data_IF_953136935328
#
_entry.id   IF_953136935328
#
_cell.length_a   1.000
_cell.length_b   1.000
_cell.length_c   1.000
_cell.angle_alpha   90.00
_cell.angle_beta   90.00
_cell.angle_gamma   90.00
#
_symmetry.space_group_name_H-M   'P 1'
#
loop_
_entity.id
_entity.type
_entity.pdbx_description
1 polymer ?
#
# COMPACT_ATOMS: atom_id res chain seq x y z
N UNK A 1 -2.25 -33.93 12.65
CA UNK A 1 -2.84 -33.18 13.28
C UNK A 1 -3.71 -32.00 12.52
N UNK A 2 -4.50 -31.86 12.22
CA UNK A 2 -4.62 -30.59 11.20
C UNK A 2 -4.26 -29.26 12.23
N UNK A 3 -3.64 -28.52 11.43
CA UNK A 3 -2.79 -27.31 11.22
C UNK A 3 -3.50 -26.52 11.99
N UNK A 4 -2.86 -25.44 12.63
CA UNK A 4 -3.33 -24.76 13.05
C UNK A 4 -4.35 -23.53 12.25
N UNK A 5 -5.54 -23.24 12.95
CA UNK A 5 -6.30 -21.97 12.11
C UNK A 5 -4.80 -20.86 12.03
N UNK A 6 -4.84 -20.48 10.29
CA UNK A 6 -4.04 -19.18 10.08
C UNK A 6 -4.75 -18.55 9.77
N UNK A 7 -4.30 -17.01 9.82
CA UNK A 7 -4.81 -15.98 8.98
C UNK A 7 -4.28 -15.45 7.61
N UNK A 8 -4.52 -14.92 6.70
CA UNK A 8 -4.18 -14.73 5.40
C UNK A 8 -2.98 -14.25 5.43
N UNK A 9 -2.36 -13.14 6.26
CA UNK A 9 -1.37 -12.89 6.33
C UNK A 9 -0.50 -14.43 6.86
N UNK A 10 -0.61 -14.90 7.85
CA UNK A 10 0.33 -16.54 8.04
C UNK A 10 0.51 -16.96 6.90
N UNK A 11 -0.56 -17.23 6.27
CA UNK A 11 -0.27 -18.20 4.86
C UNK A 11 0.49 -17.72 4.12
N UNK A 12 0.14 -16.36 3.94
CA UNK A 12 1.14 -15.48 2.67
C UNK A 12 2.76 -15.50 3.55
N UNK A 13 2.73 -14.97 4.49
CA UNK A 13 4.12 -15.32 5.37
C UNK A 13 4.90 -16.80 5.75
N UNK A 14 4.01 -17.76 5.75
CA UNK A 14 4.89 -19.27 6.10
C UNK A 14 5.47 -19.65 4.63
N UNK A 15 4.17 -19.11 3.66
CA UNK A 15 4.35 -19.71 2.18
C UNK A 15 5.77 -19.16 1.31
N UNK A 16 6.42 -18.24 2.32
CA UNK A 16 7.40 -17.32 2.01
C UNK A 16 8.59 -17.27 2.31
N UNK A 17 8.58 -17.84 3.73
CA UNK A 17 10.12 -17.79 4.64
C UNK A 17 10.95 -18.67 4.18
N UNK A 18 11.98 -18.17 3.61
CA UNK A 18 13.23 -19.45 3.10
C UNK A 18 14.12 -19.43 4.50
N UNK A 19 14.23 -18.96 5.75
CA UNK A 19 14.87 -19.57 6.99
C UNK A 19 14.48 -18.13 7.97
N UNK A 20 14.54 -19.09 9.03
CA UNK A 20 14.44 -18.09 10.19
C UNK A 20 15.83 -18.34 11.07
N UNK A 21 16.23 -17.16 11.70
CA UNK A 21 17.56 -16.85 11.91
C UNK A 21 17.04 -16.80 13.69
N UNK A 22 17.98 -17.02 14.77
CA UNK A 22 17.81 -17.59 16.27
C UNK A 22 17.26 -16.24 16.85
N UNK A 23 17.22 -15.55 16.49
CA UNK A 23 16.96 -14.16 17.27
C UNK A 23 15.55 -14.16 17.05
N UNK A 24 14.33 -14.93 16.01
CA UNK A 24 13.35 -14.47 15.78
C UNK A 24 12.92 -13.78 14.37
N UNK A 25 13.74 -13.42 13.48
CA UNK A 25 13.52 -12.96 12.29
C UNK A 25 13.74 -13.80 11.25
N UNK A 26 13.17 -13.58 10.47
CA UNK A 26 12.83 -14.70 9.17
C UNK A 26 13.70 -14.01 7.75
N UNK A 27 14.28 -14.48 6.91
CA UNK A 27 14.63 -13.86 5.75
C UNK A 27 13.44 -14.82 4.49
N UNK A 28 13.17 -13.95 4.41
CA UNK A 28 11.55 -13.90 3.28
C UNK A 28 11.89 -13.62 1.95
N UNK A 29 11.15 -14.24 1.11
CA UNK A 29 11.31 -14.37 -0.40
C UNK A 29 10.18 -13.21 -0.52
N UNK A 30 11.09 -12.85 -1.93
CA UNK A 30 10.35 -11.35 -2.38
C UNK A 30 9.95 -11.45 -3.17
N UNK A 31 8.40 -11.59 -4.16
CA UNK A 31 7.86 -11.98 -5.60
C UNK A 31 8.21 -11.00 -6.80
N UNK A 32 8.30 -9.63 -6.07
CA UNK A 32 8.25 -8.34 -6.84
C UNK A 32 8.62 -7.19 -6.48
N UNK A 33 9.82 -6.99 -6.89
CA UNK A 33 10.69 -5.15 -6.55
C UNK A 33 10.01 -4.12 -7.61
N UNK A 34 9.13 -2.61 -6.73
CA UNK A 34 8.97 -1.91 -7.63
C UNK A 34 9.72 -0.63 -7.18
N UNK A 35 10.24 0.27 -8.05
CA UNK A 35 11.31 1.24 -7.71
C UNK A 35 10.71 2.13 -8.54
N UNK A 36 11.14 3.29 -8.16
CA UNK A 36 10.80 4.57 -8.66
C UNK A 36 11.88 6.01 -8.39
N UNK A 37 11.87 6.72 -9.10
CA UNK A 37 13.19 7.75 -8.96
C UNK A 37 14.08 7.89 -7.91
N UNK A 38 13.09 8.07 -6.89
CA UNK A 38 13.38 9.14 -5.45
C UNK A 38 14.50 7.93 -4.14
N UNK A 39 14.06 6.95 -4.22
CA UNK A 39 14.51 5.95 -3.31
C UNK A 39 15.58 5.33 -4.14
N UNK A 40 15.77 4.65 -5.06
CA UNK A 40 16.33 3.46 -5.69
C UNK A 40 17.76 3.98 -5.97
N UNK A 41 18.01 5.25 -6.58
CA UNK A 41 19.62 5.40 -7.26
C UNK A 41 20.62 4.84 -6.21
N UNK A 42 20.79 5.12 -4.71
CA UNK A 42 21.91 4.74 -4.27
C UNK A 42 21.75 3.75 -3.81
N UNK A 43 20.05 2.71 -4.11
CA UNK A 43 20.79 1.04 -3.97
C UNK A 43 21.06 0.58 -5.70
N UNK A 44 20.78 1.33 -6.54
CA UNK A 44 21.81 0.82 -7.43
C UNK A 44 23.06 1.41 -7.90
N UNK A 45 23.65 2.37 -7.30
CA UNK A 45 25.11 2.75 -6.93
C UNK A 45 25.80 1.71 -5.25
N UNK A 46 24.99 1.24 -4.88
CA UNK A 46 26.07 0.58 -4.07
C UNK A 46 26.49 -0.99 -4.39
N UNK A 47 25.32 -1.69 -5.45
CA UNK A 47 25.39 -2.66 -6.35
C UNK A 47 26.69 -2.45 -7.13
N UNK A 48 27.02 -1.12 -7.68
CA UNK A 48 27.50 -0.39 -9.00
C UNK A 48 29.41 -0.79 -7.83
N UNK A 49 29.28 -0.15 -6.74
CA UNK A 49 29.98 -0.14 -5.94
C UNK A 49 30.93 -1.43 -5.54
N UNK A 50 30.02 -2.31 -5.03
CA UNK A 50 30.37 -3.73 -4.82
C UNK A 50 30.65 -4.66 -5.79
N UNK A 51 30.09 -4.22 -6.94
CA UNK A 51 30.26 -5.46 -8.55
C UNK A 51 29.20 -6.42 -8.31
N UNK A 52 28.34 -6.26 -8.02
CA UNK A 52 27.16 -6.68 -7.63
C UNK A 52 26.49 -6.46 -9.20
N UNK A 53 25.60 -7.56 -9.49
CA UNK A 53 24.31 -7.48 -10.44
C UNK A 53 22.85 -7.76 -9.84
N UNK A 54 21.67 -7.38 -10.28
CA UNK A 54 20.08 -7.26 -9.97
C UNK A 54 20.11 -8.42 -9.74
N UNK A 55 19.71 -9.10 -9.04
CA UNK A 55 19.61 -10.80 -9.03
C UNK A 55 18.47 -11.58 -10.12
N UNK A 56 17.39 -10.94 -9.83
CA UNK A 56 16.11 -11.04 -10.93
C UNK A 56 15.30 -9.65 -11.42
N UNK A 57 15.93 -9.20 -12.52
CA UNK A 57 15.75 -7.94 -13.23
C UNK A 57 14.10 -8.33 -13.34
N UNK A 58 13.77 -9.25 -14.09
CA UNK A 58 12.25 -10.00 -14.36
C UNK A 58 11.42 -9.45 -13.97
N UNK A 59 11.83 -9.31 -11.95
CA UNK A 59 10.94 -9.89 -10.67
C UNK A 59 10.73 -7.65 -10.37
N UNK A 60 11.77 -7.69 -11.13
CA UNK A 60 11.94 -5.23 -10.71
C UNK A 60 11.03 -5.17 -11.99
N UNK A 61 10.41 -3.59 -11.77
CA UNK A 61 9.76 -2.92 -12.68
C UNK A 61 10.03 -1.40 -12.40
N UNK A 62 10.82 -0.60 -12.57
CA UNK A 62 11.18 0.59 -12.73
C UNK A 62 10.03 1.70 -13.48
N UNK A 63 9.45 2.65 -12.51
CA UNK A 63 8.04 3.36 -12.87
C UNK A 63 8.81 4.79 -12.72
N UNK A 64 8.70 6.21 -13.03
CA UNK A 64 8.48 7.09 -12.50
C UNK A 64 7.19 8.17 -12.70
N UNK A 65 7.24 8.11 -11.45
CA UNK A 65 6.00 9.08 -10.91
C UNK A 65 5.62 10.65 -9.91
N UNK A 66 7.08 10.86 -9.18
CA UNK A 66 7.27 11.82 -8.32
C UNK A 66 7.40 12.96 -8.71
N UNK A 67 8.42 12.79 -9.88
CA UNK A 67 9.29 13.95 -10.62
C UNK A 67 8.69 13.86 -11.91
N UNK A 68 7.55 13.44 -12.22
CA UNK A 68 6.98 14.21 -13.50
C UNK A 68 6.01 15.24 -13.39
N UNK A 69 6.57 16.57 -14.38
CA UNK A 69 5.85 17.68 -14.24
C UNK A 69 4.46 17.49 -14.36
N UNK A 70 3.61 17.85 -13.66
CA UNK A 70 1.88 17.63 -13.99
C UNK A 70 1.49 19.46 -14.55
N UNK A 71 2.26 19.95 -15.14
CA UNK A 71 2.08 21.40 -16.29
C UNK A 71 1.80 20.87 -17.36
N UNK A 72 0.66 21.68 -18.20
CA UNK A 72 0.60 21.26 -19.31
C UNK A 72 2.00 21.01 -20.67
N UNK A 73 2.75 22.04 -20.35
CA UNK A 73 4.27 22.04 -20.65
C UNK A 73 4.81 20.46 -20.65
N UNK A 74 4.74 20.03 -19.98
CA UNK A 74 5.68 18.51 -19.15
C UNK A 74 6.10 17.64 -20.92
N UNK A 75 5.26 17.89 -21.75
CA UNK A 75 5.54 16.91 -22.82
C UNK A 75 6.61 17.91 -23.69
N UNK A 76 7.54 18.62 -22.85
CA UNK A 76 8.82 19.29 -23.26
C UNK A 76 10.28 19.20 -22.02
N UNK A 77 9.55 17.86 -21.62
CA UNK A 77 10.27 17.64 -20.73
C UNK A 77 10.57 17.82 -19.19
N UNK A 78 11.33 17.58 -18.50
CA UNK A 78 11.31 18.11 -17.09
C UNK A 78 12.13 19.84 -17.02
N UNK A 79 11.83 20.65 -16.38
CA UNK A 79 12.80 21.72 -16.81
C UNK A 79 13.47 21.29 -14.89
N UNK A 80 13.12 21.30 -13.96
CA UNK A 80 13.55 21.31 -12.70
C UNK A 80 14.81 20.37 -12.98
N UNK A 81 16.21 20.94 -12.64
CA UNK A 81 17.54 20.19 -12.49
C UNK A 81 17.27 18.91 -11.90
N UNK A 82 17.03 19.06 -10.69
CA UNK A 82 17.24 17.97 -9.60
C UNK A 82 16.57 16.63 -10.23
N UNK A 83 14.91 17.07 -10.15
CA UNK A 83 13.64 15.67 -11.16
C UNK A 83 14.22 15.48 -11.92
N UNK A 84 14.97 16.35 -13.19
CA UNK A 84 15.57 15.69 -14.79
C UNK A 84 16.70 14.55 -13.80
N UNK A 85 17.54 15.24 -13.20
CA UNK A 85 18.93 13.95 -13.17
C UNK A 85 18.18 12.98 -12.17
N UNK A 86 17.04 13.06 -11.14
CA UNK A 86 16.39 11.60 -10.64
C UNK A 86 15.95 10.71 -11.76
N UNK A 87 15.33 11.12 -12.57
CA UNK A 87 14.76 10.40 -13.86
C UNK A 87 15.68 9.54 -14.97
N UNK A 88 16.64 10.70 -14.76
CA UNK A 88 17.46 10.28 -16.30
C UNK A 88 18.57 9.09 -15.18
N UNK A 89 18.88 9.32 -13.79
CA UNK A 89 19.52 8.59 -13.12
C UNK A 89 18.36 6.96 -13.43
N UNK A 90 17.34 6.91 -13.28
CA UNK A 90 16.77 6.08 -12.94
C UNK A 90 16.42 4.76 -14.81
N UNK A 91 16.02 6.14 -15.45
CA UNK A 91 16.32 5.62 -16.89
C UNK A 91 17.83 5.23 -16.99
N UNK A 92 18.83 5.36 -16.75
CA UNK A 92 20.17 5.16 -17.09
C UNK A 92 20.68 3.28 -15.83
N UNK A 93 20.23 3.45 -14.52
CA UNK A 93 20.05 2.30 -13.72
C UNK A 93 19.30 1.31 -14.21
N UNK A 94 17.87 1.26 -14.84
CA UNK A 94 17.53 0.26 -15.61
C UNK A 94 17.92 0.07 -16.85
N UNK A 95 18.50 0.57 -17.84
CA UNK A 95 18.91 0.26 -18.87
C UNK A 95 20.24 -0.71 -18.29
N UNK A 96 21.32 -0.42 -17.69
CA UNK A 96 22.19 -1.41 -16.74
C UNK A 96 22.10 -2.20 -16.49
N UNK A 97 21.12 -2.50 -15.71
CA UNK A 97 20.86 -3.17 -14.66
C UNK A 97 20.01 -4.42 -15.83
N UNK A 98 19.52 -4.13 -16.75
CA UNK A 98 18.03 -4.84 -17.41
C UNK A 98 16.65 -4.88 -16.97
N UNK A 99 16.25 -3.93 -15.99
CA UNK A 99 15.11 -3.80 -15.53
C UNK A 99 13.80 -2.76 -16.40
N UNK A 100 12.86 -3.58 -16.69
CA UNK A 100 11.74 -2.66 -17.02
C UNK A 100 11.42 -1.66 -17.14
N UNK A 101 11.25 -0.78 -17.61
CA UNK A 101 11.27 0.64 -17.19
C UNK A 101 10.05 1.62 -18.17
N UNK A 102 9.19 2.02 -17.46
CA UNK A 102 8.23 3.32 -17.56
C UNK A 102 8.45 4.45 -17.41
N UNK A 103 8.90 4.98 -18.80
CA UNK A 103 9.49 6.51 -18.59
C UNK A 103 8.24 7.00 -18.76
N UNK A 104 8.43 8.19 -18.30
CA UNK A 104 7.45 9.46 -18.19
C UNK A 104 7.01 9.57 -19.95
N UNK A 105 6.82 9.38 -21.20
CA UNK A 105 7.19 9.46 -22.14
C UNK A 105 5.84 8.13 -22.58
N UNK A 106 5.86 7.15 -21.60
CA UNK A 106 5.65 6.09 -21.70
C UNK A 106 3.96 5.41 -21.35
N UNK A 107 2.69 5.06 -22.20
CA UNK A 107 1.32 5.45 -22.43
C UNK A 107 0.85 4.90 -20.85
N UNK A 108 2.06 3.69 -20.53
CA UNK A 108 1.26 2.91 -19.30
C UNK A 108 2.05 3.67 -17.97
N UNK A 109 2.60 4.82 -18.16
CA UNK A 109 3.10 5.62 -16.79
C UNK A 109 1.89 5.78 -16.22
N UNK A 110 2.16 6.00 -14.85
CA UNK A 110 1.28 6.36 -13.49
C UNK A 110 2.05 6.10 -12.46
N UNK A 111 1.44 6.61 -11.55
CA UNK A 111 1.28 6.22 -10.16
C UNK A 111 2.08 4.57 -9.88
N UNK A 112 3.20 4.54 -8.97
CA UNK A 112 3.59 3.47 -8.82
C UNK A 112 2.69 2.15 -8.44
N UNK A 113 2.18 2.26 -7.18
CA UNK A 113 0.63 1.67 -6.78
C UNK A 113 -0.18 1.16 -7.74
N UNK A 114 -0.41 1.97 -8.81
CA UNK A 114 -1.54 1.93 -9.63
C UNK A 114 -0.97 0.90 -11.00
N UNK A 115 -0.03 0.98 -11.61
CA UNK A 115 0.68 0.27 -12.45
C UNK A 115 0.96 -0.72 -12.08
N UNK A 116 1.54 -1.61 -11.19
CA UNK A 116 1.59 -2.71 -10.25
C UNK A 116 0.13 -3.60 -10.80
N UNK A 117 -0.87 -2.91 -10.28
CA UNK A 117 -2.03 -3.45 -10.43
C UNK A 117 -2.64 -3.39 -11.90
N UNK A 118 -2.57 -2.62 -12.52
CA UNK A 118 -2.91 -2.21 -14.03
C UNK A 118 -1.75 -2.86 -15.01
N UNK A 119 -1.03 -3.89 -14.93
CA UNK A 119 -0.29 -4.19 -16.04
C UNK A 119 -0.38 -5.57 -14.78
N UNK A 120 -0.79 -6.38 -14.54
CA UNK A 120 -0.97 -7.91 -13.41
C UNK A 120 0.39 -7.98 -13.25
N UNK A 121 0.78 -6.71 -12.53
CA UNK A 121 2.35 -7.53 -12.20
C UNK A 121 2.49 -7.85 -10.16
N UNK A 122 1.01 -7.41 -9.76
CA UNK A 122 0.38 -7.22 -8.57
C UNK A 122 -0.89 -8.57 -8.93
N UNK A 123 -0.25 -9.51 -7.80
CA UNK A 123 -1.09 -10.64 -7.72
C UNK A 123 -1.05 -11.77 -6.60
N UNK A 124 -2.21 -11.99 -6.60
CA UNK A 124 -2.66 -12.91 -4.82
C UNK A 124 -1.23 -13.12 -4.46
N UNK A 125 -1.80 -13.93 -2.97
CA UNK A 125 -0.56 -13.93 -2.24
C UNK A 125 1.05 -13.66 -2.60
N UNK A 126 1.02 -13.04 -3.62
CA UNK A 126 2.51 -12.04 -3.37
C UNK A 126 3.32 -11.68 -2.02
N UNK A 127 4.92 -11.59 -2.50
CA UNK A 127 5.03 -10.13 -1.60
C UNK A 127 5.85 -9.06 -2.50
N UNK A 128 5.50 -8.18 -2.27
CA UNK A 128 5.54 -7.01 -2.54
C UNK A 128 6.39 -5.64 -1.79
N UNK A 129 7.44 -5.21 -2.48
CA UNK A 129 8.50 -4.38 -2.04
C UNK A 129 8.66 -3.21 -2.90
N UNK A 130 8.41 -2.02 -2.31
CA UNK A 130 8.88 -0.43 -3.16
C UNK A 130 9.51 0.35 -2.01
N UNK A 131 10.39 0.99 -2.80
CA UNK A 131 10.91 2.22 -1.62
C UNK A 131 9.94 3.59 -0.71
N UNK A 132 8.58 3.08 -1.36
CA UNK A 132 7.34 4.25 -1.07
C UNK A 132 6.49 3.49 -0.14
N UNK A 133 6.28 4.30 0.68
CA UNK A 133 5.62 4.18 2.16
C UNK A 133 3.79 2.91 2.14
N UNK A 134 3.15 3.85 0.62
CA UNK A 134 2.04 3.30 0.11
C UNK A 134 1.63 1.89 -0.92
N UNK A 135 2.88 1.27 -0.75
CA UNK A 135 3.32 -0.21 -1.26
C UNK A 135 1.90 -1.29 -0.62
N UNK A 136 1.81 -0.77 1.13
CA UNK A 136 0.61 -1.34 1.12
C UNK A 136 -0.61 -1.37 0.81
N UNK A 137 -1.06 -0.69 -0.40
CA UNK A 137 -2.11 -0.56 -2.05
C UNK A 137 -2.44 -1.99 -2.16
N UNK A 138 -1.17 -2.48 -2.42
CA UNK A 138 -1.03 -4.16 -3.13
C UNK A 138 -1.77 -4.86 -2.18
N UNK A 139 -1.68 -4.90 -1.03
CA UNK A 139 -2.52 -5.62 -0.06
C UNK A 139 -4.13 -5.94 -0.68
N UNK A 140 -4.74 -4.52 -0.91
CA UNK A 140 -6.03 -4.92 -1.91
C UNK A 140 -6.23 -6.06 -2.82
N UNK A 141 -5.13 -6.72 -3.10
CA UNK A 141 -5.17 -8.10 -3.92
C UNK A 141 -4.53 -9.32 -3.14
N UNK A 142 -4.84 -9.36 -1.53
CA UNK A 142 -3.99 -10.30 -0.96
C UNK A 142 -2.83 -10.38 -1.19
N UNK A 143 -2.14 -9.43 -1.29
CA UNK A 143 -0.18 -9.55 -1.77
C UNK A 143 -0.09 -9.04 0.10
N UNK A 144 1.18 -9.98 0.71
CA UNK A 144 1.97 -9.10 1.47
C UNK A 144 2.56 -8.01 1.56
N UNK A 145 2.13 -6.75 1.38
CA UNK A 145 2.88 -5.88 0.64
C UNK A 145 2.99 -4.71 1.13
N UNK A 146 4.45 -4.27 1.68
CA UNK A 146 4.87 -2.64 2.45
C UNK A 146 6.68 -2.30 2.04
N UNK A 147 6.81 -0.69 2.25
CA UNK A 147 7.31 -0.09 2.00
C UNK A 147 8.43 -0.46 2.64
N UNK A 148 9.76 -0.41 2.20
CA UNK A 148 11.19 -0.66 2.23
C UNK A 148 11.92 0.51 2.22
N UNK A 149 13.14 0.68 3.19
CA UNK A 149 14.67 1.39 3.19
C UNK A 149 15.13 1.45 2.28
N UNK A 150 15.94 2.44 1.90
CA UNK A 150 16.76 1.97 0.59
C UNK A 150 18.03 1.34 0.59
N UNK A 151 18.40 0.63 2.27
CA UNK A 151 19.56 -0.27 2.70
C UNK A 151 18.89 -1.48 1.73
N UNK A 152 17.60 -1.96 2.22
CA UNK A 152 16.72 -2.39 2.22
C UNK A 152 16.21 -2.93 0.76
N UNK A 153 16.29 -1.80 0.02
CA UNK A 153 15.80 -1.75 -1.33
C UNK A 153 17.04 -2.67 -2.36
N UNK A 154 18.70 -2.35 -1.93
CA UNK A 154 19.63 -2.71 -2.16
C UNK A 154 20.03 -4.47 -1.78
N UNK A 155 19.37 -4.30 -1.14
CA UNK A 155 19.60 -6.25 -0.31
C UNK A 155 18.06 -6.61 -1.37
N UNK A 156 17.09 -6.08 -1.59
CA UNK A 156 15.94 -6.81 -2.28
C UNK A 156 16.78 -7.02 -4.26
N UNK A 157 17.63 -6.14 -4.58
CA UNK A 157 17.88 -6.47 -5.83
C UNK A 157 19.09 -7.14 -5.62
N UNK A 158 20.04 -7.11 -4.86
CA UNK A 158 21.19 -7.98 -4.94
C UNK A 158 20.60 -9.97 -4.61
N UNK A 159 19.71 -9.73 -4.05
CA UNK A 159 19.55 -11.02 -3.58
C UNK A 159 17.95 -12.10 -3.63
N UNK A 160 16.87 -10.89 -3.80
CA UNK A 160 15.72 -11.35 -3.94
C UNK A 160 15.19 -11.97 -2.61
N UNK A 161 15.39 -11.31 -1.95
CA UNK A 161 15.03 -11.65 -0.48
C UNK A 161 15.20 -10.79 0.55
N UNK A 162 14.46 -10.70 1.63
CA UNK A 162 14.45 -9.27 2.71
C UNK A 162 14.30 -9.75 4.26
N UNK A 163 15.11 -9.93 5.13
CA UNK A 163 15.13 -9.74 6.51
C UNK A 163 13.89 -9.38 7.04
N UNK A 164 12.92 -9.70 7.95
CA UNK A 164 12.06 -9.31 8.28
C UNK A 164 11.57 -10.00 9.71
N UNK A 165 10.82 -9.46 10.43
CA UNK A 165 10.53 -9.41 11.81
C UNK A 165 8.93 -9.91 11.45
N UNK A 166 8.39 -10.98 12.09
CA UNK A 166 6.73 -11.32 11.80
C UNK A 166 5.99 -10.17 12.44
N UNK A 167 4.83 -9.64 11.93
CA UNK A 167 4.45 -8.40 12.80
C UNK A 167 3.43 -9.17 13.21
N UNK A 168 2.25 -8.28 13.88
CA UNK A 168 1.36 -9.48 14.67
C UNK A 168 -0.24 -8.86 13.95
N UNK A 169 -1.16 -9.69 14.10
CA UNK A 169 -1.84 -10.36 13.60
C UNK A 169 -3.41 -9.21 13.58
N UNK A 170 -3.42 -8.10 13.05
CA UNK A 170 -4.64 -7.45 13.56
C UNK A 170 -6.01 -7.23 12.58
N UNK A 171 -6.89 -7.84 13.08
CA UNK A 171 -8.32 -7.37 12.54
C UNK A 171 -9.18 -5.81 12.54
N UNK A 172 -9.73 -5.79 11.12
CA UNK A 172 -10.37 -4.48 11.29
C UNK A 172 -11.99 -5.22 10.45
N UNK A 173 -12.65 -5.60 11.06
CA UNK A 173 -13.94 -5.92 10.51
C UNK A 173 -15.07 -4.47 10.23
N UNK A 174 -15.59 -4.72 9.31
CA UNK A 174 -16.20 -3.14 8.50
C UNK A 174 -17.90 -4.18 8.37
N UNK A 175 -18.61 -4.25 8.73
CA UNK A 175 -20.18 -4.77 8.44
C UNK A 175 -21.01 -3.76 8.16
N UNK A 176 -22.26 -4.57 7.48
CA UNK A 176 -23.36 -3.68 7.29
C UNK A 176 -23.39 -3.08 5.30
N UNK A 177 -24.29 -1.99 5.53
CA UNK A 177 -24.26 -1.52 3.45
C UNK A 177 -23.64 0.26 3.77
N UNK A 178 -23.00 0.49 3.59
CA UNK A 178 -23.19 1.99 3.36
C UNK A 178 -24.28 2.89 2.72
N UNK A 179 -24.54 4.19 3.52
CA UNK A 179 -25.20 4.66 3.22
C UNK A 179 -25.06 5.45 2.04
N UNK A 180 -25.70 6.59 1.39
CA UNK A 180 -25.49 7.24 -0.18
C UNK A 180 -24.55 7.75 0.39
N UNK A 181 -23.64 8.53 -0.69
CA UNK A 181 -22.63 9.49 -0.61
C UNK A 181 -21.19 8.72 0.15
N UNK A 182 -21.40 7.52 0.78
CA UNK A 182 -20.53 7.19 1.79
C UNK A 182 -19.48 6.37 0.62
N UNK A 183 -17.74 6.11 0.95
CA UNK A 183 -17.30 5.55 -0.16
C UNK A 183 -16.35 4.70 0.64
N UNK A 184 -15.45 3.99 0.15
CA UNK A 184 -14.01 3.12 0.65
C UNK A 184 -13.72 4.26 1.20
N UNK A 185 -13.24 5.44 0.69
CA UNK A 185 -12.41 6.48 1.72
C UNK A 185 -12.91 6.98 2.94
N UNK A 186 -14.67 6.80 3.06
CA UNK A 186 -14.76 7.35 4.83
C UNK A 186 -14.71 5.98 5.48
N UNK A 187 -14.67 4.90 4.93
CA UNK A 187 -14.43 3.58 5.63
C UNK A 187 -13.33 3.90 6.05
N UNK A 188 -11.90 4.26 5.57
CA UNK A 188 -10.48 4.39 5.40
C UNK A 188 -10.52 5.30 6.83
N UNK A 189 -10.95 6.70 6.83
CA UNK A 189 -11.00 7.62 7.71
C UNK A 189 -11.91 7.10 8.97
N UNK A 190 -12.61 6.55 8.63
CA UNK A 190 -13.52 6.33 9.86
C UNK A 190 -12.33 5.37 10.88
N UNK A 191 -11.83 4.28 10.27
CA UNK A 191 -11.03 3.24 11.03
C UNK A 191 -9.90 4.11 11.43
N UNK A 192 -8.77 4.92 10.94
CA UNK A 192 -7.97 6.03 11.36
C UNK A 192 -8.39 6.75 12.62
N UNK A 193 -9.61 7.14 12.50
CA UNK A 193 -10.11 7.88 13.38
C UNK A 193 -10.75 7.20 14.80
N UNK A 194 -10.98 5.96 14.61
CA UNK A 194 -11.20 4.77 15.39
C UNK A 194 -10.13 4.47 16.30
N UNK A 195 -8.89 4.22 15.61
CA UNK A 195 -7.33 3.43 15.79
C UNK A 195 -6.49 4.59 15.80
N UNK A 196 -6.72 5.47 15.67
CA UNK A 196 -5.58 6.73 15.59
C UNK A 196 -4.36 6.64 14.73
N UNK A 197 -3.57 7.60 14.52
CA UNK A 197 -2.00 7.35 13.58
C UNK A 197 -0.93 6.08 14.25
N UNK A 198 -1.29 5.96 15.28
CA UNK A 198 -0.47 4.31 16.26
C UNK A 198 -1.33 3.60 16.56
N UNK A 199 -2.28 2.98 15.73
CA UNK A 199 -3.61 2.40 16.11
C UNK A 199 -3.18 0.86 15.37
N UNK A 200 -1.87 0.76 14.48
CA UNK A 200 -1.52 -0.58 13.44
C UNK A 200 -0.46 -0.80 14.38
N UNK A 201 0.29 -0.02 14.72
CA UNK A 201 1.76 -0.26 15.29
C UNK A 201 2.45 -1.36 15.12
N UNK A 202 3.64 -2.35 14.51
CA UNK A 202 4.13 -3.06 14.43
C UNK A 202 2.77 -4.68 13.89
N UNK A 203 1.47 -4.42 13.60
CA UNK A 203 0.89 -4.94 13.09
C UNK A 203 0.64 -4.92 11.61
N UNK A 204 0.09 -5.88 11.09
CA UNK A 204 -0.88 -6.22 9.81
C UNK A 204 -1.93 -6.33 9.99
N UNK A 205 -2.79 -5.51 9.22
CA UNK A 205 -4.75 -5.18 9.30
C UNK A 205 -4.89 -6.21 8.26
N UNK A 206 -5.69 -7.09 8.32
CA UNK A 206 -6.46 -7.50 7.84
C UNK A 206 -8.02 -6.56 7.93
N UNK A 207 -8.34 -6.50 6.81
CA UNK A 207 -9.85 -5.61 6.38
C UNK A 207 -10.73 -7.11 5.50
N UNK A 208 -11.53 -6.75 6.72
CA UNK A 208 -12.69 -8.32 6.44
C UNK A 208 -14.61 -7.23 6.65
N UNK A 209 -15.20 -7.96 6.59
CA UNK A 209 -16.64 -7.68 6.70
C UNK A 209 -17.38 -7.50 5.29
N UNK A 210 -18.84 -7.39 4.99
CA UNK A 210 -19.39 -7.10 4.00
C UNK A 210 -19.50 -5.67 3.58
N UNK A 211 -19.21 -5.08 4.04
CA UNK A 211 -19.04 -3.65 3.31
C UNK A 211 -17.48 -3.97 2.65
N UNK A 212 -16.21 -4.33 3.25
CA UNK A 212 -15.33 -4.29 2.75
C UNK A 212 -15.47 -5.32 1.17
N UNK A 213 -16.20 -6.45 1.36
CA UNK A 213 -16.09 -7.13 0.33
C UNK A 213 -17.31 -6.57 -1.33
N UNK A 214 -18.37 -5.54 -0.76
CA UNK A 214 -18.59 -4.64 -1.36
C UNK A 214 -18.06 -3.62 -2.26
N UNK A 215 -16.82 -3.62 -2.23
CA UNK A 215 -15.95 -2.35 -2.79
C UNK A 215 -15.84 -3.31 -4.03
N UNK A 216 -15.41 -2.26 -4.41
CA UNK A 216 -14.50 -2.19 -6.23
C UNK A 216 -13.22 -2.31 -5.82
N UNK A 217 -12.47 -3.25 -6.96
CA UNK A 217 -11.15 -3.27 -6.40
C UNK A 217 -10.50 -2.19 -6.23
N UNK A 218 -10.39 -1.07 -6.77
CA UNK A 218 -10.12 0.61 -6.46
C UNK A 218 -10.17 1.00 -5.10
N UNK A 219 -11.83 0.86 -4.58
CA UNK A 219 -12.05 0.93 -3.68
C UNK A 219 -11.17 0.42 -2.46
N UNK A 220 -11.03 -1.23 -2.75
CA UNK A 220 -10.60 -1.90 -1.56
C UNK A 220 -8.81 -1.70 -1.60
N UNK A 221 -7.92 -0.87 -2.31
CA UNK A 221 -7.04 0.11 -3.09
C UNK A 221 -6.91 0.86 -2.37
N UNK A 222 -7.80 2.05 -2.32
CA UNK A 222 -8.24 2.54 -1.11
C UNK A 222 -8.28 2.80 0.50
N UNK A 223 -8.79 1.56 0.58
CA UNK A 223 -8.50 0.85 2.33
C UNK A 223 -7.04 0.81 2.54
N UNK A 224 -6.67 -0.55 1.68
CA UNK A 224 -5.29 -1.01 1.92
C UNK A 224 -3.98 0.48 1.67
N UNK A 225 -4.23 1.27 0.67
CA UNK A 225 -3.18 2.40 0.44
C UNK A 225 -2.91 2.93 1.94
N UNK A 226 -4.18 3.12 2.70
CA UNK A 226 -4.05 4.17 3.42
C UNK A 226 -3.81 3.24 5.33
N UNK A 227 -3.50 1.83 5.50
CA UNK A 227 -2.96 1.50 6.20
C UNK A 227 -1.92 1.98 6.92
N UNK A 228 -0.90 2.82 6.04
CA UNK A 228 0.16 3.78 7.22
C UNK A 228 -0.24 4.17 7.53
N UNK A 229 -1.01 5.40 7.49
CA UNK A 229 -1.58 6.45 8.37
C UNK A 229 -2.30 5.95 9.44
N UNK A 230 -2.98 4.77 9.32
CA UNK A 230 -3.24 4.20 10.86
C UNK A 230 -2.05 3.57 11.40
N UNK A 231 -1.39 3.71 11.14
CA UNK A 231 0.55 2.86 11.68
C UNK A 231 0.78 1.73 11.02
N UNK A 232 -0.24 0.79 10.18
CA UNK A 232 -0.20 -0.14 10.45
C UNK A 232 0.83 -0.54 9.22
N UNK A 233 1.72 -1.61 9.18
CA UNK A 233 2.75 -1.99 8.30
C UNK A 233 2.30 -2.51 6.78
N UNK A 234 1.43 -3.15 6.91
CA UNK A 234 0.35 -2.91 5.62
C UNK A 234 -1.18 -3.63 5.96
N UNK A 235 -2.20 -3.31 4.92
CA UNK A 235 -3.58 -4.00 4.69
C UNK A 235 -3.28 -5.02 3.65
N UNK A 236 -4.57 -5.67 4.34
CA UNK A 236 -4.42 -6.83 3.83
C UNK A 236 -5.80 -7.09 3.32
N UNK A 237 -6.86 -7.98 1.62
CA UNK A 237 -7.90 -7.97 1.65
C UNK A 237 -7.84 -9.13 1.13
N UNK A 238 -8.74 -10.40 1.53
CA UNK A 238 -9.14 -11.73 1.12
C UNK A 238 -9.31 -11.12 -0.51
N UNK A 239 -8.54 -12.02 -1.86
CA UNK A 239 -8.97 -12.20 -3.20
C UNK A 239 -10.43 -12.75 -3.21
N UNK A 240 -11.54 -12.10 -3.82
CA UNK A 240 -12.10 -13.25 -4.17
C UNK A 240 -12.83 -12.47 -5.79
N UNK A 241 -14.08 -12.87 -6.19
CA UNK A 241 -14.35 -12.99 -7.82
C UNK A 241 -14.37 -11.12 -8.12
N UNK A 242 -14.26 -10.33 -7.50
CA UNK A 242 -13.92 -9.12 -7.98
C UNK A 242 -12.62 -8.71 -8.35
N UNK A 243 -11.57 -9.32 -7.15
CA UNK A 243 -10.42 -9.25 -7.58
C UNK A 243 -9.49 -9.76 -8.82
N UNK A 244 -10.10 -11.31 -8.80
CA UNK A 244 -9.94 -12.07 -10.39
C UNK A 244 -10.92 -11.60 -11.55
N UNK A 245 -11.73 -11.10 -11.50
CA UNK A 245 -12.27 -10.40 -12.53
C UNK A 245 -11.34 -9.62 -13.23
N UNK A 246 -10.93 -8.31 -11.91
CA UNK A 246 -9.41 -7.27 -12.20
C UNK A 246 -8.41 -7.86 -12.44
N UNK A 247 -7.93 -9.23 -12.16
CA UNK A 247 -6.59 -9.57 -12.73
C UNK A 247 -6.52 -9.93 -14.01
N UNK A 248 -8.25 -10.85 -14.48
CA UNK A 248 -8.31 -11.27 -16.09
C UNK A 248 -8.13 -10.29 -16.84
N UNK A 249 -7.04 -10.75 -17.90
CA UNK A 249 -6.85 -9.87 -18.88
C UNK A 249 -5.54 -8.54 -18.86
N UNK A 250 -4.94 -8.69 -17.75
CA UNK A 250 -4.11 -8.16 -17.43
C UNK A 250 -2.74 -8.28 -18.26
N UNK A 251 -1.90 -7.14 -18.52
CA UNK A 251 -0.80 -7.60 -19.43
C UNK A 251 0.17 -8.91 -18.93
N UNK A 252 0.82 -8.68 -17.39
CA UNK A 252 1.61 -9.49 -17.06
C UNK A 252 0.86 -10.67 -16.21
N UNK A 253 -0.59 -10.87 -16.27
CA UNK A 253 -1.41 -11.90 -15.30
C UNK A 253 -1.34 -13.12 -16.39
N UNK A 254 -1.60 -14.24 -15.75
CA UNK A 254 -1.57 -15.53 -15.95
C UNK A 254 -2.81 -15.92 -17.13
N UNK A 255 -2.67 -16.53 -18.17
CA UNK A 255 -3.27 -16.48 -18.70
C UNK A 255 -3.99 -18.32 -19.41
N UNK A 256 -5.11 -18.46 -19.78
CA UNK A 256 -5.77 -19.70 -20.12
C UNK A 256 -5.49 -20.59 -18.57
N UNK A 257 -5.35 -22.05 -18.56
CA UNK A 257 -5.13 -23.09 -18.09
C UNK A 257 -4.36 -22.26 -16.67
N UNK A 258 -3.05 -21.41 -16.89
CA UNK A 258 -2.37 -20.95 -16.01
C UNK A 258 -3.18 -19.54 -15.26
N UNK A 259 -3.92 -19.04 -15.61
CA UNK A 259 -5.03 -18.70 -14.77
C UNK A 259 -5.91 -19.51 -13.59
N UNK A 260 -6.38 -20.24 -14.80
CA UNK A 260 -7.01 -21.42 -13.71
C UNK A 260 -6.61 -21.91 -13.20
N UNK A 261 -5.47 -22.55 -12.64
CA UNK A 261 -4.55 -22.45 -11.83
C UNK A 261 -4.21 -21.75 -10.80
N UNK A 262 -3.91 -20.78 -11.33
CA UNK A 262 -3.32 -19.49 -10.11
C UNK A 262 -5.03 -18.94 -9.65
N UNK A 263 -6.34 -19.63 -10.02
CA UNK A 263 -7.46 -19.04 -9.59
C UNK A 263 -7.52 -20.08 -8.43
N UNK A 264 -7.67 -21.08 -8.98
CA UNK A 264 -7.98 -22.43 -7.56
C UNK A 264 -6.71 -21.99 -6.45
N UNK A 265 -5.61 -21.33 -6.80
CA UNK A 265 -4.81 -20.99 -5.27
C UNK A 265 -5.69 -20.53 -4.82
N UNK A 266 -5.82 -19.19 -6.02
CA UNK A 266 -6.07 -17.85 -5.11
C UNK A 266 -7.03 -17.99 -4.06
N UNK A 267 -8.33 -18.85 -4.65
CA UNK A 267 -9.31 -19.33 -3.55
C UNK A 267 -9.54 -19.97 -2.43
N UNK A 268 -7.65 -20.34 -2.30
CA UNK A 268 -7.32 -20.68 -0.83
C UNK A 268 -7.30 -19.78 0.39
N UNK A 269 -6.64 -18.15 -0.59
CA UNK A 269 -5.96 -17.19 0.18
C UNK A 269 -7.08 -16.54 1.04
N UNK A 270 -7.63 -17.11 2.00
CA UNK A 270 -8.26 -16.40 3.02
C UNK A 270 -8.11 -16.91 4.63
N UNK A 271 -8.40 -16.16 5.90
CA UNK A 271 -8.47 -16.60 7.10
C UNK A 271 -8.89 -17.41 7.23
N UNK A 272 -8.27 -18.69 7.95
CA UNK A 272 -9.27 -19.96 8.67
C UNK A 272 -10.18 -19.64 9.67
N UNK A 273 -11.33 -20.38 9.74
CA UNK A 273 -11.88 -19.96 11.02
C UNK A 273 -11.17 -20.42 11.89
N UNK A 274 -11.97 -19.21 13.32
CA UNK A 274 -10.58 -19.81 14.53
C UNK A 274 -9.15 -19.33 14.13
N UNK A 275 -8.58 -18.47 13.40
CA UNK A 275 -7.64 -18.18 13.36
C UNK A 275 -7.54 -16.92 14.54
N UNK A 276 -6.14 -16.81 15.28
CA UNK A 276 -5.94 -15.65 16.10
C UNK A 276 -5.69 -13.77 15.27
N UNK A 277 -6.31 -13.33 16.35
CA UNK A 277 -5.79 -12.13 15.77
C UNK A 277 -5.37 -11.09 17.26
N UNK A 278 -4.59 -10.47 17.22
CA UNK A 278 -4.34 -10.10 18.72
C UNK A 278 -4.76 -8.80 19.14
N UNK A 279 -5.45 -8.20 17.75
CA UNK A 279 -6.24 -7.22 18.13
C UNK A 279 -7.59 -6.91 17.23
N UNK A 280 -8.75 -7.07 17.27
CA UNK A 280 -9.84 -6.66 17.05
C UNK A 280 -10.78 -5.31 16.52
N UNK A 281 -10.90 -4.61 15.69
CA UNK A 281 -12.04 -3.35 15.74
C UNK A 281 -13.09 -3.51 15.01
N UNK A 282 -14.25 -3.61 15.37
CA UNK A 282 -15.15 -3.72 15.04
C UNK A 282 -15.81 -2.06 14.48
N UNK A 283 -16.74 -2.03 13.23
CA UNK A 283 -17.57 -0.72 12.94
C UNK A 283 -18.37 -1.05 12.30
N UNK A 284 -19.70 -0.41 11.91
CA UNK A 284 -20.56 -0.90 11.64
C UNK A 284 -20.87 0.25 10.39
N UNK A 285 -21.10 -0.33 9.25
CA UNK A 285 -21.19 0.50 7.55
C UNK A 285 -22.00 1.39 7.62
N UNK A 286 -23.07 0.95 8.22
CA UNK A 286 -25.08 1.71 8.38
C UNK A 286 -24.61 3.24 8.89
N UNK A 287 -23.37 3.33 9.90
CA UNK A 287 -23.92 4.12 10.53
C UNK A 287 -22.35 5.39 10.15
N UNK A 288 -21.73 4.79 9.46
CA UNK A 288 -20.98 5.75 8.52
C UNK A 288 -21.91 7.04 7.86
N UNK A 289 -20.95 8.25 8.34
CA UNK A 289 -21.61 9.31 7.70
C UNK A 289 -20.13 9.79 6.18
N UNK A 290 -20.49 10.61 5.62
CA UNK A 290 -19.07 11.21 4.71
C UNK A 290 -18.51 11.56 5.40
N UNK A 291 -16.90 11.63 5.26
CA UNK A 291 -16.12 11.80 6.41
C UNK A 291 -14.90 12.87 5.34
N UNK A 292 -14.66 14.00 6.42
CA UNK A 292 -13.21 14.34 5.77
C UNK A 292 -12.18 14.43 7.18
N UNK A 293 -10.78 14.82 6.77
CA UNK A 293 -10.14 14.78 7.66
C UNK A 293 -9.46 16.42 7.70
N UNK A 294 -9.44 16.90 8.55
CA UNK A 294 -9.81 18.52 8.45
C UNK A 294 -7.89 19.40 9.82
N UNK A 295 -7.44 18.26 10.05
CA UNK A 295 -6.36 18.93 10.99
C UNK A 295 -4.99 18.83 9.89
N UNK A 296 -3.26 18.81 10.59
CA UNK A 296 -2.53 18.32 10.00
C UNK A 296 -2.08 16.51 10.44
N UNK A 297 -3.30 16.01 11.20
CA UNK A 297 -2.94 14.69 11.31
C UNK A 297 -4.40 13.96 10.31
N UNK A 298 -3.43 12.42 9.99
CA UNK A 298 -4.93 11.79 9.01
C UNK A 298 -5.94 11.37 10.27
N UNK A 299 -5.62 11.39 11.54
CA UNK A 299 -6.42 11.04 12.55
C UNK A 299 -7.63 12.00 12.74
N UNK A 300 -7.45 13.07 12.32
CA UNK A 300 -8.07 14.32 12.57
C UNK A 300 -9.19 14.20 11.90
N UNK A 301 -10.19 13.54 11.81
CA UNK A 301 -11.84 13.45 11.22
C UNK A 301 -12.99 13.72 11.56
N UNK A 302 -13.90 14.08 10.43
CA UNK A 302 -14.99 14.70 11.30
C UNK A 302 -15.92 14.02 10.15
N UNK A 303 -17.40 14.01 10.25
CA UNK A 303 -18.66 14.28 9.29
C UNK A 303 -18.05 15.47 8.75
N UNK A 304 -18.48 15.26 7.03
CA UNK A 304 -18.59 16.66 6.62
C UNK A 304 -19.96 17.30 6.71
N UNK A 305 -20.44 16.85 7.90
CA UNK A 305 -21.99 17.97 8.20
C UNK A 305 -21.27 18.19 9.65
N UNK A 306 -20.35 18.02 10.04
CA UNK A 306 -19.92 17.88 11.63
C UNK A 306 -18.85 19.59 11.98
N UNK A 307 -18.66 19.90 12.98
CA UNK A 307 -17.80 21.18 13.65
C UNK A 307 -16.63 20.90 13.88
N UNK A 308 -15.95 21.56 12.90
CA UNK A 308 -14.37 21.57 13.79
C UNK A 308 -14.10 22.14 14.81
N UNK A 309 -13.13 21.23 15.54
CA UNK A 309 -12.79 21.61 16.87
C UNK A 309 -12.06 23.11 17.06
N UNK A 310 -12.27 23.98 17.83
CA UNK A 310 -11.53 25.21 18.07
C UNK A 310 -9.99 24.26 18.51
N UNK A 311 -9.25 24.89 17.86
CA UNK A 311 -7.34 24.67 18.35
C UNK A 311 -7.35 24.72 19.50
N UNK A 312 -7.88 26.05 20.51
CA UNK A 312 -7.49 26.83 21.77
C UNK A 312 -8.10 25.43 22.81
N UNK A 313 -9.22 25.03 22.29
CA UNK A 313 -10.04 23.52 22.83
C UNK A 313 -9.37 22.68 23.36
N UNK A 314 -8.33 22.27 22.55
CA UNK A 314 -7.52 20.80 22.67
C UNK A 314 -6.23 21.17 23.80
N UNK A 315 -6.73 19.80 24.72
CA UNK A 315 -5.86 20.10 25.74
C UNK A 315 -4.64 19.01 25.53
N UNK A 316 -4.33 18.48 24.47
CA UNK A 316 -2.89 18.43 24.44
C UNK A 316 -2.48 19.13 23.27
N UNK A 317 -1.59 19.50 23.57
CA UNK A 317 -1.08 20.43 23.10
C UNK A 317 -0.10 19.97 21.70
N UNK A 318 0.54 18.99 21.72
CA UNK A 318 0.95 17.69 20.48
C UNK A 318 -0.32 17.42 19.29
N UNK A 319 -1.27 17.56 19.94
CA UNK A 319 -2.09 17.17 19.01
C UNK A 319 -3.10 18.64 18.03
N UNK A 320 -2.54 19.85 18.72
CA UNK A 320 -3.26 21.21 18.14
C UNK A 320 -2.47 21.56 16.68
N UNK A 321 -3.74 21.29 15.72
CA UNK A 321 -3.13 21.71 14.86
C UNK A 321 -2.49 23.33 14.57
N UNK A 322 -1.26 22.89 13.83
CA UNK A 322 -0.73 24.77 13.65
C UNK A 322 -1.54 25.91 12.98
N UNK A 323 -1.64 26.95 13.83
CA UNK A 323 -2.58 27.76 13.04
C UNK A 323 -2.28 28.37 11.98
N UNK A 324 -0.93 28.25 11.46
CA UNK A 324 -0.29 28.32 10.08
C UNK A 324 -0.61 27.76 9.02
N UNK A 325 -1.46 26.32 9.19
CA UNK A 325 -1.83 25.89 8.48
C UNK A 325 -3.36 26.43 8.32
N UNK A 326 -3.82 26.82 8.65
CA UNK A 326 -5.34 26.89 9.21
C UNK A 326 -5.59 28.27 8.34
N UNK A 327 -5.85 27.73 7.00
CA UNK A 327 -6.42 28.71 6.48
C UNK A 327 -8.23 28.62 6.03
N UNK A 328 -9.02 29.13 7.09
CA UNK A 328 -10.10 29.92 6.78
C UNK A 328 -11.16 29.17 5.77
N UNK A 329 -11.14 28.09 6.31
CA UNK A 329 -12.50 27.15 5.60
C UNK A 329 -14.05 27.65 6.76
N UNK A 330 -13.62 28.57 7.69
CA UNK A 330 -14.94 29.15 7.83
C UNK A 330 -15.34 30.53 7.22
N UNK A 331 -16.22 30.67 6.23
CA UNK A 331 -16.43 32.16 5.81
C UNK A 331 -16.95 32.72 6.99
N UNK A 332 -16.27 34.11 7.15
CA UNK A 332 -17.02 34.86 8.19
C UNK A 332 -17.85 35.46 8.20
N UNK A 333 -18.64 35.01 9.25
CA UNK A 333 -20.33 35.22 9.01
C UNK A 333 -20.41 37.04 8.68
N UNK A 334 -21.62 37.48 7.53
CA UNK A 334 -21.16 38.27 7.23
C UNK A 334 -21.76 39.53 8.09
N UNK A 335 -21.04 40.36 8.96
CA UNK A 335 -21.21 41.33 10.00
C UNK A 335 -22.66 42.28 9.71
N UNK A 336 -23.64 42.16 10.67
CA UNK A 336 -24.97 42.80 10.38
C UNK A 336 -24.65 44.72 10.29
#
# INVERSE_FOLDING_TARGET
MADAPKTLYDKIWDAHVVATNEDGSSLLYIDRHLVHEVTSPQAFEGLRMTGRKVRQPEKTLAVVDHNVPTSPDRVNGIKNEESRIQVEALANNAAEFGIEYYSEHDKRQGIVHIIGPEQGFTLPGMTIVCGDSHTSTHGAFGALAHGIGTSEVEHVLATQTLIQKKAKNMLVRVDGQLPEGVTAKDIILAIIGEIGTGGGIGSMIEYRGSAIRSLSMEGRMTICNMSIEGGARAGLIAPDETTFAYIENKPKAPKGAAFDMAREYWKTLYTDEGAHFDKVVTLDAANLPPIVSWGSSPEDVISVTGAVPNPDDIADETKRPDPANWTTIIPEAPET
#
